data_IF_843835919054
#
_entry.id   IF_843835919054
#
_cell.length_a   1.000
_cell.length_b   1.000
_cell.length_c   1.000
_cell.angle_alpha   90.00
_cell.angle_beta   90.00
_cell.angle_gamma   90.00
#
_symmetry.space_group_name_H-M   'P 1'
#
loop_
_entity.id
_entity.type
_entity.pdbx_description
1 polymer ?
#
# COMPACT_ATOMS: atom_id res chain seq x y z
N UNK A 1 13.27 -17.85 6.32
CA UNK A 1 13.96 -17.82 4.91
C UNK A 1 12.42 -17.38 4.42
N UNK A 2 11.92 -18.89 4.30
CA UNK A 2 10.55 -18.84 3.30
C UNK A 2 10.08 -17.48 2.93
N UNK A 3 8.78 -17.23 4.03
CA UNK A 3 8.55 -15.83 4.75
C UNK A 3 9.39 -14.64 4.01
N UNK A 4 10.51 -14.76 3.98
CA UNK A 4 11.16 -12.99 3.68
C UNK A 4 11.02 -13.10 2.43
N UNK A 5 11.08 -14.50 1.32
CA UNK A 5 11.21 -14.50 0.29
C UNK A 5 9.94 -14.02 -0.54
N UNK A 6 8.61 -14.72 0.33
CA UNK A 6 7.31 -14.35 -0.14
C UNK A 6 7.17 -12.97 0.16
N UNK A 7 7.64 -12.62 1.22
CA UNK A 7 7.50 -10.96 1.16
C UNK A 7 8.50 -9.73 0.39
N UNK A 8 9.39 -10.42 -0.25
CA UNK A 8 10.02 -9.66 -1.01
C UNK A 8 9.28 -9.98 -2.82
N UNK A 9 9.09 -11.26 -2.93
CA UNK A 9 8.44 -11.42 -4.33
C UNK A 9 6.59 -10.15 -4.19
N UNK A 10 6.27 -10.64 -3.13
CA UNK A 10 4.77 -9.35 -3.14
C UNK A 10 5.41 -8.24 -3.79
N UNK A 11 5.97 -7.56 -2.88
CA UNK A 11 6.81 -6.35 -3.05
C UNK A 11 6.86 -5.30 -4.61
N UNK A 12 7.16 -6.51 -5.24
CA UNK A 12 7.52 -6.19 -6.82
C UNK A 12 6.18 -6.73 -7.65
N UNK A 13 5.19 -7.66 -6.74
CA UNK A 13 4.16 -8.08 -7.52
C UNK A 13 2.96 -6.50 -7.40
N UNK A 14 3.40 -6.21 -5.87
CA UNK A 14 2.59 -4.63 -5.40
C UNK A 14 2.70 -3.81 -6.48
N UNK A 15 4.24 -3.24 -6.84
CA UNK A 15 4.83 -2.28 -7.62
C UNK A 15 4.50 -2.27 -8.82
N UNK A 16 3.96 -3.45 -9.87
CA UNK A 16 3.80 -4.04 -11.00
C UNK A 16 2.15 -3.55 -10.74
N UNK A 17 1.82 -4.47 -10.02
CA UNK A 17 0.23 -3.67 -10.12
C UNK A 17 0.00 -2.01 -10.33
N UNK A 18 0.21 -1.56 -9.22
CA UNK A 18 0.52 -0.13 -8.87
C UNK A 18 0.40 0.42 -10.54
N UNK A 19 1.97 -0.09 -11.14
CA UNK A 19 2.36 0.38 -12.42
C UNK A 19 1.36 0.74 -13.13
N UNK A 20 0.57 -0.52 -13.54
CA UNK A 20 -0.59 -1.24 -14.48
C UNK A 20 -1.70 -0.47 -14.12
N UNK A 21 -2.42 -0.22 -12.75
CA UNK A 21 -3.29 0.34 -12.35
C UNK A 21 -3.03 1.90 -12.88
N UNK A 22 -1.68 2.66 -12.58
CA UNK A 22 -2.06 4.13 -12.48
C UNK A 22 -1.42 4.34 -14.32
N UNK A 23 -0.92 3.48 -14.92
CA UNK A 23 -1.33 3.44 -16.36
C UNK A 23 -2.42 3.77 -17.17
N UNK A 24 -3.38 2.56 -16.73
CA UNK A 24 -4.19 2.67 -17.24
C UNK A 24 -5.51 3.86 -16.43
N UNK A 25 -5.83 4.24 -15.41
CA UNK A 25 -6.13 5.51 -14.90
C UNK A 25 -5.46 6.67 -16.09
N UNK A 26 -4.35 6.66 -15.95
CA UNK A 26 -3.94 7.83 -16.69
C UNK A 26 -4.43 7.98 -18.13
N UNK A 27 -4.39 6.69 -18.62
CA UNK A 27 -4.84 6.80 -20.23
C UNK A 27 -6.06 7.39 -20.22
N UNK A 28 -7.33 6.51 -19.44
CA UNK A 28 -8.38 6.66 -19.40
C UNK A 28 -8.60 8.24 -19.07
N UNK A 29 -7.98 8.94 -18.27
CA UNK A 29 -7.60 10.74 -18.53
C UNK A 29 -7.45 11.36 -18.99
N UNK A 30 -6.57 10.80 -20.32
CA UNK A 30 -5.79 11.55 -21.27
C UNK A 30 -6.39 12.61 -21.83
N UNK A 31 -7.40 12.95 -21.75
CA UNK A 31 -8.77 14.11 -22.52
C UNK A 31 -8.29 15.04 -21.46
N UNK A 32 -8.66 15.00 -19.95
CA UNK A 32 -8.53 15.66 -18.73
C UNK A 32 -7.33 15.94 -18.36
N UNK A 33 -6.33 15.47 -18.69
CA UNK A 33 -4.75 15.69 -18.62
C UNK A 33 -4.48 16.74 -19.83
N UNK A 34 -4.80 16.76 -21.17
CA UNK A 34 -4.47 17.41 -21.57
C UNK A 34 -5.03 18.74 -21.99
N UNK A 35 -6.33 19.30 -21.17
CA UNK A 35 -6.76 20.33 -20.84
C UNK A 35 -6.32 21.20 -20.07
N UNK A 36 -5.95 20.33 -18.88
CA UNK A 36 -4.59 20.42 -17.82
C UNK A 36 -3.46 21.26 -18.17
N UNK A 37 -3.25 20.58 -19.04
CA UNK A 37 -1.82 21.06 -20.05
C UNK A 37 -1.67 22.41 -20.59
N UNK A 38 -2.95 22.65 -21.32
CA UNK A 38 -3.64 23.43 -22.27
C UNK A 38 -3.66 24.69 -20.93
N UNK A 39 -4.31 24.93 -19.63
CA UNK A 39 -4.46 25.89 -19.25
C UNK A 39 -2.83 26.17 -18.62
N UNK A 40 -2.05 25.55 -18.25
CA UNK A 40 -0.41 25.79 -17.68
C UNK A 40 -0.30 25.17 -16.78
N UNK A 41 -0.93 24.16 -16.06
CA UNK A 41 -0.91 23.26 -15.28
C UNK A 41 0.38 22.88 -15.02
N UNK A 42 0.88 22.85 -13.67
CA UNK A 42 2.41 21.76 -13.70
C UNK A 42 1.95 20.29 -13.85
N UNK A 43 2.88 19.69 -13.64
CA UNK A 43 3.31 18.52 -14.39
C UNK A 43 2.72 17.47 -12.33
N UNK A 44 3.17 18.77 -11.25
CA UNK A 44 2.50 17.91 -10.03
C UNK A 44 1.01 17.90 -10.00
N UNK A 45 0.67 19.07 -10.38
CA UNK A 45 -0.79 19.58 -10.30
C UNK A 45 -1.59 17.95 -10.79
N UNK A 46 -1.10 17.95 -12.28
CA UNK A 46 -1.98 16.72 -13.08
C UNK A 46 -1.58 15.09 -12.24
N UNK A 47 -0.58 15.53 -11.43
CA UNK A 47 -0.08 14.05 -10.61
C UNK A 47 -0.72 13.53 -9.39
N UNK A 48 -1.36 14.75 -8.73
CA UNK A 48 -1.68 14.96 -7.26
C UNK A 48 -3.31 13.87 -7.40
N UNK A 49 -4.29 14.15 -8.13
CA UNK A 49 -5.25 13.27 -8.30
C UNK A 49 -5.35 12.26 -8.09
N UNK A 50 -3.85 11.46 -9.16
CA UNK A 50 -3.75 10.06 -8.96
C UNK A 50 -3.26 9.50 -8.07
N UNK A 51 -2.17 10.58 -7.08
CA UNK A 51 -1.28 10.45 -6.14
C UNK A 51 -2.27 10.09 -4.91
N UNK A 52 -3.50 10.99 -4.51
CA UNK A 52 -4.73 10.71 -3.86
C UNK A 52 -5.23 9.68 -4.06
N UNK A 53 -5.80 9.04 -4.57
CA UNK A 53 -6.46 8.23 -5.10
C UNK A 53 -5.47 7.31 -4.50
N UNK A 54 -4.38 6.37 -5.12
CA UNK A 54 -3.07 6.07 -4.53
C UNK A 54 -2.93 5.60 -2.80
N UNK A 55 -3.04 6.70 -2.59
CA UNK A 55 -2.99 7.06 -1.11
C UNK A 55 -4.01 6.37 -0.35
N UNK A 56 -5.24 6.69 -0.68
CA UNK A 56 -6.42 6.14 -0.24
C UNK A 56 -7.02 4.92 -0.46
N UNK A 57 -6.17 4.71 -1.18
CA UNK A 57 -6.35 3.43 -1.76
C UNK A 57 -5.42 2.02 -0.47
N UNK A 58 -4.47 2.86 -0.36
CA UNK A 58 -3.29 2.27 0.51
C UNK A 58 -3.58 2.63 1.62
N UNK A 59 -4.29 3.42 2.22
CA UNK A 59 -4.57 3.77 3.31
C UNK A 59 -6.22 2.53 4.04
N UNK A 60 -6.71 2.69 2.95
CA UNK A 60 -7.94 1.35 3.35
C UNK A 60 -6.95 0.12 3.44
N UNK A 61 -6.53 0.33 2.36
CA UNK A 61 -5.98 -1.29 2.69
C UNK A 61 -4.92 -1.53 3.76
N UNK A 62 -4.37 -1.10 4.00
CA UNK A 62 -3.43 -0.60 5.36
C UNK A 62 -4.44 -1.20 6.76
N UNK A 63 -5.81 -0.28 6.43
CA UNK A 63 -6.16 0.01 8.14
C UNK A 63 -7.33 -2.00 7.79
N UNK A 64 -7.28 -2.59 6.63
CA UNK A 64 -8.34 -3.83 6.47
C UNK A 64 -7.10 -5.03 6.60
N UNK A 65 -5.48 -4.59 6.60
CA UNK A 65 -4.35 -5.37 6.85
C UNK A 65 -4.34 -5.29 8.30
N UNK A 66 -4.11 -3.95 9.23
CA UNK A 66 -3.96 -4.43 10.70
C UNK A 66 -5.47 -4.85 11.21
N UNK A 67 -7.04 -4.71 10.89
CA UNK A 67 -7.84 -5.17 11.31
C UNK A 67 -7.65 -6.55 11.56
N UNK A 68 -6.90 -7.53 10.11
CA UNK A 68 -7.25 -9.01 9.58
C UNK A 68 -5.57 -9.14 10.71
N UNK A 69 -4.62 -8.51 11.12
CA UNK A 69 -3.40 -8.58 11.87
C UNK A 69 -4.03 -8.91 13.60
N UNK A 70 -4.86 -7.58 13.84
CA UNK A 70 -5.52 -7.75 15.35
C UNK A 70 -6.48 -9.37 15.41
N UNK A 71 -7.40 -9.58 14.84
CA UNK A 71 -7.84 -10.36 14.37
C UNK A 71 -6.98 -11.78 14.34
N UNK A 72 -6.22 -11.76 13.26
CA UNK A 72 -5.37 -13.09 13.38
C UNK A 72 -4.86 -13.52 14.96
N UNK A 73 -4.02 -12.44 15.42
CA UNK A 73 -3.83 -12.30 16.75
C UNK A 73 -4.79 -12.83 17.99
N UNK A 74 -5.98 -11.92 17.87
CA UNK A 74 -7.11 -12.08 19.56
C UNK A 74 -7.87 -13.66 18.87
N UNK A 75 -7.96 -14.31 17.78
CA UNK A 75 -8.57 -15.61 17.73
C UNK A 75 -7.69 -16.72 17.53
N UNK A 76 -6.60 -16.11 16.51
CA UNK A 76 -5.49 -17.83 16.52
C UNK A 76 -4.67 -18.15 17.42
N UNK A 77 -3.98 -17.11 17.24
CA UNK A 77 -3.17 -17.03 18.63
C UNK A 77 -3.49 -17.00 19.93
N UNK A 78 -4.28 -15.89 20.49
CA UNK A 78 -4.48 -16.05 22.12
C UNK A 78 -5.66 -17.13 22.42
N UNK A 79 -6.72 -17.61 21.93
CA UNK A 79 -8.15 -18.41 21.99
C UNK A 79 -7.76 -20.12 21.53
N UNK A 80 -6.67 -20.13 20.14
CA UNK A 80 -6.27 -21.56 19.85
C UNK A 80 -4.89 -21.83 19.97
N UNK A 81 -4.46 -20.87 20.25
CA UNK A 81 -2.52 -21.26 20.10
C UNK A 81 -1.65 -21.37 21.20
N UNK A 82 -2.21 -20.41 22.30
CA UNK A 82 -1.41 -19.80 23.38
C UNK A 82 -2.09 -21.20 24.25
N UNK A 83 -3.20 -21.92 24.64
CA UNK A 83 -3.79 -22.86 25.70
C UNK A 83 -3.02 -23.66 24.96
N UNK A 84 -2.88 -24.51 24.18
CA UNK A 84 -2.14 -25.68 23.34
C UNK A 84 -1.05 -25.58 23.44
N UNK A 85 0.16 -24.59 23.53
CA UNK A 85 1.32 -24.63 23.51
C UNK A 85 1.80 -23.57 24.24
N UNK A 86 2.39 -23.93 25.61
CA UNK A 86 2.58 -23.18 26.55
C UNK A 86 4.09 -23.28 26.56
N UNK A 87 4.89 -23.70 25.89
CA UNK A 87 6.39 -23.76 25.57
C UNK A 87 7.08 -23.14 24.63
N UNK A 88 6.19 -22.11 23.85
CA UNK A 88 6.82 -21.16 23.23
C UNK A 88 5.91 -19.72 23.10
N UNK A 89 7.48 -19.14 23.32
CA UNK A 89 6.57 -17.20 23.64
C UNK A 89 5.99 -16.67 22.19
N UNK A 90 5.36 -16.64 21.99
CA UNK A 90 4.26 -15.72 21.31
C UNK A 90 4.29 -13.97 21.05
N UNK A 91 4.11 -13.84 19.99
CA UNK A 91 4.09 -12.41 19.92
C UNK A 91 3.15 -11.56 20.58
N UNK A 92 4.14 -10.55 21.74
CA UNK A 92 3.03 -9.73 22.46
C UNK A 92 2.63 -8.68 21.85
N UNK A 93 1.18 -8.48 22.62
CA UNK A 93 0.17 -6.91 22.18
C UNK A 93 1.01 -5.97 22.13
N UNK A 94 1.76 -5.20 22.50
CA UNK A 94 2.93 -4.55 22.45
C UNK A 94 3.64 -4.47 20.88
N UNK A 95 4.28 -5.63 20.43
CA UNK A 95 4.81 -5.77 19.41
C UNK A 95 3.26 -5.37 18.19
N UNK A 96 2.17 -5.73 18.21
CA UNK A 96 1.31 -5.22 17.40
C UNK A 96 0.96 -3.80 17.21
N UNK A 97 0.53 -3.61 18.60
CA UNK A 97 0.38 -1.48 18.46
C UNK A 97 1.31 -1.47 18.22
N UNK A 98 2.96 -1.38 17.88
CA UNK A 98 4.29 -1.02 17.61
C UNK A 98 4.30 -0.42 16.01
N UNK A 99 3.76 -2.33 15.37
CA UNK A 99 3.80 -2.51 13.89
C UNK A 99 2.81 -1.60 13.49
N UNK A 100 1.22 -2.09 13.71
CA UNK A 100 0.16 -0.91 13.04
C UNK A 100 0.24 0.13 12.73
N UNK A 101 0.99 1.32 12.80
CA UNK A 101 0.98 2.83 12.47
C UNK A 101 2.04 2.40 11.55
N UNK A 102 3.51 1.66 11.92
CA UNK A 102 4.32 1.60 10.96
C UNK A 102 3.90 0.71 9.66
N UNK A 103 2.99 0.14 9.64
CA UNK A 103 2.39 -0.65 8.48
C UNK A 103 1.52 0.30 7.52
N UNK A 104 0.83 1.20 8.47
CA UNK A 104 -0.20 2.11 8.20
C UNK A 104 0.73 3.22 7.14
N UNK A 105 1.66 3.81 7.54
CA UNK A 105 2.91 4.93 7.14
C UNK A 105 3.26 4.77 5.97
N UNK A 106 4.04 2.80 6.34
CA UNK A 106 4.76 2.56 5.15
C UNK A 106 4.54 2.25 3.73
N UNK A 107 2.71 1.34 3.72
CA UNK A 107 2.06 0.80 2.78
C UNK A 107 1.36 2.32 2.24
N UNK A 108 0.96 3.50 2.78
CA UNK A 108 0.49 4.64 1.55
C UNK A 108 1.67 5.24 1.58
N UNK A 109 2.97 5.38 1.86
CA UNK A 109 3.97 6.05 1.64
C UNK A 109 4.88 5.04 0.21
N UNK A 110 4.96 3.68 0.60
CA UNK A 110 5.19 2.89 -0.80
C UNK A 110 4.28 3.03 -1.56
N UNK A 111 3.08 3.24 -1.84
CA UNK A 111 2.09 3.35 -2.75
C UNK A 111 2.27 4.49 -3.44
N UNK A 112 2.05 5.60 -2.54
CA UNK A 112 2.61 6.60 -3.09
C UNK A 112 3.53 7.29 -3.90
N UNK A 113 4.99 7.07 -3.43
CA UNK A 113 6.15 6.65 -4.47
C UNK A 113 5.84 5.93 -5.64
N UNK A 114 5.52 4.47 -5.18
CA UNK A 114 4.82 4.07 -6.77
C UNK A 114 4.66 4.92 -7.55
N UNK A 115 3.86 5.11 -7.25
CA UNK A 115 2.49 5.87 -8.23
C UNK A 115 2.89 7.31 -8.61
N UNK A 116 3.88 7.69 -8.00
CA UNK A 116 4.65 8.95 -8.11
C UNK A 116 5.31 9.08 -9.34
N UNK A 117 6.80 7.69 -9.08
CA UNK A 117 7.72 7.47 -10.18
C UNK A 117 7.13 6.98 -11.24
N UNK A 118 6.22 6.56 -11.11
CA UNK A 118 5.62 5.94 -12.54
C UNK A 118 4.24 7.12 -13.32
N UNK A 119 3.44 7.90 -12.68
CA UNK A 119 3.41 8.75 -13.06
C UNK A 119 3.75 9.95 -14.23
N UNK A 120 5.46 10.26 -12.84
CA UNK A 120 6.43 11.06 -13.32
C UNK A 120 7.27 10.25 -14.64
N UNK A 121 7.35 8.97 -14.89
CA UNK A 121 7.73 8.44 -16.10
C UNK A 121 6.87 8.67 -17.59
N UNK A 122 5.81 8.21 -17.38
CA UNK A 122 4.59 8.45 -17.94
C UNK A 122 3.59 9.79 -19.13
N UNK A 123 3.84 10.69 -18.21
CA UNK A 123 3.71 12.13 -18.34
C UNK A 123 4.82 12.87 -18.86
N UNK A 124 5.61 12.36 -18.52
CA UNK A 124 7.20 13.41 -19.11
C UNK A 124 6.88 13.14 -21.15
N UNK A 125 6.17 12.56 -21.42
CA UNK A 125 5.63 12.47 -23.17
C UNK A 125 4.75 13.66 -23.24
#
# INVERSE_FOLDING_TARGET
>A
MIALLIALSMLVVTVLLIVNTMRVAAFSRRRETGIMRLVGASNFYIQLPFLLEAAFSAGVGALLAIVGLIATKAIVIDQILAPSFQFTSFVGWDAVFAIAPLMFVVGILLAGLAAFFTLRKYLRV
#
